data_IF_617593794774
#
_entry.id   IF_617593794774
#
_cell.length_a   1.000
_cell.length_b   1.000
_cell.length_c   1.000
_cell.angle_alpha   90.00
_cell.angle_beta   90.00
_cell.angle_gamma   90.00
#
_symmetry.space_group_name_H-M   'P 1'
#
loop_
_entity.id
_entity.type
_entity.pdbx_description
1 polymer ?
#
# COMPACT_ATOMS: atom_id res chain seq x y z
N UNK A 1 44.88 -24.27 -15.74
CA UNK A 1 44.51 -24.42 -14.32
C UNK A 1 44.08 -23.17 -13.64
N UNK A 2 43.60 -21.98 -14.46
CA UNK A 2 42.74 -20.69 -13.72
C UNK A 2 41.28 -20.69 -13.84
N UNK A 3 40.30 -21.58 -14.31
CA UNK A 3 39.03 -21.46 -14.11
C UNK A 3 38.26 -21.08 -13.10
N UNK A 4 38.21 -22.45 -12.32
CA UNK A 4 37.40 -22.12 -11.18
C UNK A 4 36.90 -20.86 -10.34
N UNK A 5 37.50 -19.75 -9.92
CA UNK A 5 37.50 -18.74 -9.76
C UNK A 5 36.66 -17.82 -10.26
N UNK A 6 37.10 -17.81 -11.85
CA UNK A 6 35.60 -17.16 -12.75
C UNK A 6 33.94 -16.81 -12.89
N UNK A 7 33.97 -18.71 -12.81
CA UNK A 7 32.37 -19.53 -12.58
C UNK A 7 32.18 -19.14 -11.41
N UNK A 8 32.77 -19.24 -9.75
CA UNK A 8 32.52 -19.00 -8.38
C UNK A 8 32.02 -17.15 -8.37
N UNK A 9 32.33 -16.47 -9.29
CA UNK A 9 32.43 -14.88 -9.27
C UNK A 9 31.00 -14.68 -10.42
N UNK A 10 31.13 -15.54 -10.98
CA UNK A 10 29.85 -15.24 -12.14
C UNK A 10 28.75 -16.04 -11.54
N UNK A 11 28.54 -16.77 -10.77
CA UNK A 11 27.75 -17.70 -9.59
C UNK A 11 27.25 -16.73 -9.28
N UNK A 12 28.09 -15.82 -8.43
CA UNK A 12 27.80 -14.72 -7.20
C UNK A 12 27.04 -13.64 -8.02
N UNK A 13 27.51 -13.14 -8.95
CA UNK A 13 27.18 -11.74 -9.69
C UNK A 13 25.57 -12.27 -10.01
N UNK A 14 25.22 -13.68 -10.67
CA UNK A 14 23.88 -13.89 -10.81
C UNK A 14 22.61 -13.84 -9.52
N UNK A 15 23.22 -13.88 -8.44
CA UNK A 15 22.53 -14.34 -7.09
C UNK A 15 22.18 -13.21 -6.68
N UNK A 16 22.99 -12.19 -7.04
CA UNK A 16 22.49 -9.99 -6.31
C UNK A 16 21.51 -9.43 -7.32
N UNK A 17 20.94 -10.36 -8.48
CA UNK A 17 19.88 -9.95 -9.42
C UNK A 17 18.56 -11.00 -8.86
N UNK A 18 18.39 -10.85 -7.77
CA UNK A 18 17.05 -10.81 -7.32
C UNK A 18 16.22 -9.75 -7.57
N UNK A 19 15.54 -9.57 -8.59
CA UNK A 19 14.34 -8.27 -8.20
C UNK A 19 13.32 -8.60 -7.62
N UNK A 20 13.55 -7.21 -6.47
CA UNK A 20 12.13 -7.53 -5.48
C UNK A 20 10.86 -6.54 -6.31
N UNK A 21 10.06 -8.07 -6.56
CA UNK A 21 9.16 -7.77 -8.17
C UNK A 21 8.83 -7.01 -6.78
N UNK A 22 8.63 -5.34 -6.64
CA UNK A 22 7.35 -4.96 -6.42
C UNK A 22 6.07 -5.02 -8.09
N UNK A 23 5.47 -5.19 -7.75
CA UNK A 23 3.88 -5.10 -8.49
C UNK A 23 4.36 -3.37 -9.12
N UNK A 24 4.40 -3.63 -10.65
CA UNK A 24 4.73 -2.11 -11.28
C UNK A 24 2.81 -1.96 -12.01
N UNK A 25 2.51 -0.75 -12.01
CA UNK A 25 1.01 -0.52 -12.44
C UNK A 25 1.06 0.40 -13.66
N UNK A 26 0.97 -0.22 -14.96
CA UNK A 26 0.23 0.85 -15.85
C UNK A 26 -0.50 2.07 -15.64
N UNK A 27 -0.13 2.97 -16.33
CA UNK A 27 -0.84 4.51 -15.85
C UNK A 27 -2.55 3.70 -16.00
N UNK A 28 -2.56 2.92 -17.45
CA UNK A 28 -3.97 2.38 -17.61
C UNK A 28 -4.81 1.53 -16.16
N UNK A 29 -3.94 0.95 -15.90
CA UNK A 29 -4.23 -0.02 -14.68
C UNK A 29 -4.34 0.69 -13.49
N UNK A 30 -3.80 1.85 -13.10
CA UNK A 30 -3.73 2.52 -12.09
C UNK A 30 -5.39 3.07 -12.11
N UNK A 31 -5.83 3.77 -13.53
CA UNK A 31 -7.25 4.55 -13.17
C UNK A 31 -8.44 3.42 -13.57
N UNK A 32 -7.72 2.23 -14.08
CA UNK A 32 -8.80 1.47 -13.88
C UNK A 32 -9.08 0.69 -12.57
N UNK A 33 -8.18 0.63 -11.97
CA UNK A 33 -8.02 0.36 -10.36
C UNK A 33 -9.59 2.13 -9.47
N UNK A 34 -8.84 2.50 -9.87
CA UNK A 34 -9.13 4.07 -9.41
C UNK A 34 -10.70 4.22 -9.37
N UNK A 35 -11.49 3.99 -10.75
CA UNK A 35 -12.17 3.75 -11.46
C UNK A 35 -13.40 2.66 -10.76
N UNK A 36 -12.58 2.03 -10.19
CA UNK A 36 -13.52 0.68 -9.81
C UNK A 36 -13.71 0.89 -8.24
N UNK A 37 -12.73 1.26 -7.16
CA UNK A 37 -12.82 1.76 -6.02
C UNK A 37 -13.70 3.24 -6.17
N UNK A 38 -13.63 4.22 -7.03
CA UNK A 38 -14.70 5.40 -6.95
C UNK A 38 -16.56 4.88 -7.13
N UNK A 39 -16.55 3.82 -8.11
CA UNK A 39 -17.77 3.18 -8.05
C UNK A 39 -18.38 2.50 -7.04
N UNK A 40 -17.34 1.39 -6.53
CA UNK A 40 -17.58 0.97 -5.19
C UNK A 40 -17.63 1.52 -4.12
N UNK A 41 -17.27 2.87 -3.85
CA UNK A 41 -17.77 3.30 -2.58
C UNK A 41 -19.09 4.46 -2.95
N UNK A 42 -19.21 4.83 -4.14
CA UNK A 42 -20.89 5.21 -4.91
C UNK A 42 -21.70 4.36 -4.47
N UNK A 43 -21.46 2.88 -4.72
CA UNK A 43 -22.18 2.26 -4.48
C UNK A 43 -23.17 1.09 -3.45
N UNK A 44 -21.77 1.30 -2.48
CA UNK A 44 -21.96 0.39 -1.25
C UNK A 44 -21.67 1.37 -0.19
N UNK A 45 -20.89 2.53 -0.03
CA UNK A 45 -20.68 3.62 1.20
C UNK A 45 -22.22 4.06 1.58
N UNK A 46 -22.81 3.89 2.63
CA UNK A 46 -24.05 4.23 3.21
C UNK A 46 -23.96 5.72 3.27
N UNK A 47 -22.51 6.48 3.42
CA UNK A 47 -22.88 7.59 4.05
C UNK A 47 -21.37 8.64 3.57
N UNK A 48 -21.58 8.24 2.02
CA UNK A 48 -20.60 8.96 1.56
C UNK A 48 -20.26 10.61 1.58
N UNK A 49 -21.64 11.19 1.31
CA UNK A 49 -21.16 12.47 1.63
C UNK A 49 -21.23 13.20 3.02
N UNK A 50 -21.50 12.14 4.41
CA UNK A 50 -21.91 13.12 5.39
C UNK A 50 -20.68 13.97 5.66
N UNK A 51 -19.68 13.97 5.38
CA UNK A 51 -18.86 14.81 5.87
C UNK A 51 -18.08 16.13 5.05
N UNK A 52 -18.55 15.84 3.74
CA UNK A 52 -18.43 16.59 2.45
C UNK A 52 -18.99 16.86 1.36
N UNK A 53 -19.26 17.16 0.41
CA UNK A 53 -20.18 17.56 -0.80
C UNK A 53 -19.72 16.27 -1.84
N UNK A 54 -20.40 15.98 -2.88
CA UNK A 54 -20.42 15.40 -4.22
C UNK A 54 -19.44 16.22 -4.49
N UNK A 55 -19.36 17.29 -4.93
CA UNK A 55 -18.75 18.28 -5.38
C UNK A 55 -16.90 17.96 -5.13
N UNK A 56 -17.05 17.99 -3.72
CA UNK A 56 -15.60 17.86 -3.05
C UNK A 56 -15.04 17.01 -3.36
N UNK A 57 -15.85 15.48 -3.30
CA UNK A 57 -15.81 14.03 -3.56
C UNK A 57 -14.82 14.45 -5.14
N UNK A 58 -15.71 14.56 -5.84
CA UNK A 58 -15.29 14.69 -7.17
C UNK A 58 -14.03 15.09 -7.51
N UNK A 59 -14.02 16.66 -7.17
CA UNK A 59 -12.79 17.27 -7.17
C UNK A 59 -11.56 16.26 -6.76
N UNK A 60 -11.60 16.09 -5.77
CA UNK A 60 -10.38 15.44 -5.06
C UNK A 60 -10.43 14.08 -6.27
N UNK A 61 -11.09 13.57 -6.64
CA UNK A 61 -10.88 12.15 -7.29
C UNK A 61 -10.17 13.07 -8.89
N UNK A 62 -10.90 13.89 -9.42
CA UNK A 62 -10.59 14.22 -10.69
C UNK A 62 -8.79 14.64 -10.59
N UNK A 63 -8.21 15.47 -9.09
CA UNK A 63 -7.07 15.64 -8.68
C UNK A 63 -6.22 14.55 -8.62
N UNK A 64 -6.72 13.09 -8.67
CA UNK A 64 -5.89 12.12 -8.34
C UNK A 64 -5.85 11.49 -9.47
N UNK A 65 -7.02 11.48 -10.23
CA UNK A 65 -6.99 10.33 -11.91
C UNK A 65 -5.65 11.30 -12.47
N UNK A 66 -6.17 12.42 -12.38
CA UNK A 66 -5.35 13.51 -13.66
C UNK A 66 -3.90 12.90 -12.85
N UNK A 67 -3.07 12.74 -12.05
CA UNK A 67 -2.07 12.75 -11.76
C UNK A 67 -1.67 10.85 -11.66
N UNK A 68 -2.37 9.90 -12.28
CA UNK A 68 -2.37 8.85 -12.82
C UNK A 68 -2.02 8.32 -14.36
N UNK A 69 -0.98 9.31 -14.43
CA UNK A 69 -0.41 9.13 -16.00
C UNK A 69 0.66 8.65 -16.33
N UNK A 70 1.13 8.09 -15.34
CA UNK A 70 3.26 6.88 -15.36
C UNK A 70 2.74 6.14 -14.20
N UNK A 71 3.86 5.58 -15.02
CA UNK A 71 4.19 3.79 -14.31
C UNK A 71 4.24 3.91 -12.77
N UNK A 72 3.66 3.35 -11.99
CA UNK A 72 3.94 3.41 -10.50
C UNK A 72 4.03 1.97 -10.04
N UNK A 73 5.39 1.72 -8.92
CA UNK A 73 4.82 0.69 -7.73
C UNK A 73 3.69 0.57 -6.88
N UNK A 74 3.01 -0.90 -6.83
CA UNK A 74 2.01 -0.87 -5.80
C UNK A 74 1.62 -0.11 -4.87
N UNK A 75 3.26 0.50 -4.06
CA UNK A 75 3.07 1.12 -2.65
C UNK A 75 3.06 2.49 -3.28
N UNK A 76 3.41 2.67 -4.62
CA UNK A 76 3.02 4.67 -4.44
C UNK A 76 1.40 4.67 -5.27
N UNK A 77 1.25 3.89 -6.04
CA UNK A 77 -0.25 3.89 -6.39
C UNK A 77 -1.25 3.96 -5.23
N UNK A 78 -1.02 3.08 -3.87
CA UNK A 78 -1.72 3.14 -2.47
C UNK A 78 -1.11 4.76 -1.84
N UNK A 79 -0.04 4.89 -1.74
CA UNK A 79 0.14 6.17 -0.97
C UNK A 79 -0.37 7.14 -1.78
N UNK A 80 -0.63 7.44 -3.37
CA UNK A 80 -1.50 8.31 -3.75
C UNK A 80 -2.67 8.54 -3.83
N UNK A 81 -3.54 7.39 -3.87
CA UNK A 81 -4.92 7.48 -3.65
C UNK A 81 -5.29 6.58 -2.40
N UNK A 82 -4.83 6.78 -0.93
CA UNK A 82 -4.71 6.77 0.10
C UNK A 82 -5.78 8.58 0.50
N UNK A 83 -5.17 9.19 0.60
CA UNK A 83 -6.10 10.56 0.62
C UNK A 83 -7.60 11.28 0.23
N UNK A 84 -7.68 10.16 -1.09
CA UNK A 84 -9.11 9.93 -1.43
C UNK A 84 -9.91 9.14 -0.68
N UNK A 85 -9.48 8.03 -0.06
CA UNK A 85 -10.66 7.24 1.12
C UNK A 85 -10.60 7.82 2.21
N UNK A 86 -9.27 8.40 2.74
CA UNK A 86 -9.20 8.98 3.87
C UNK A 86 -10.30 10.33 4.33
N UNK A 87 -10.24 10.93 2.99
CA UNK A 87 -11.17 11.82 2.56
C UNK A 87 -12.69 12.01 3.17
N UNK A 88 -13.33 10.32 3.02
CA UNK A 88 -14.49 9.73 3.44
C UNK A 88 -14.83 10.04 4.97
N UNK A 89 -13.77 10.00 5.75
CA UNK A 89 -13.47 10.09 7.13
C UNK A 89 -14.54 9.31 8.00
N UNK A 90 -14.77 7.75 6.94
CA UNK A 90 -15.16 6.90 8.01
C UNK A 90 -13.92 5.96 8.21
N UNK A 91 -13.44 5.64 9.80
CA UNK A 91 -12.70 4.25 10.09
C UNK A 91 -12.83 2.90 9.77
N UNK A 92 -14.25 2.55 9.10
CA UNK A 92 -14.09 1.12 8.72
C UNK A 92 -14.18 1.19 7.49
N UNK A 93 -14.01 2.39 6.32
CA UNK A 93 -13.39 2.35 5.11
C UNK A 93 -11.50 2.11 4.98
N UNK A 94 -11.71 1.04 4.90
CA UNK A 94 -9.65 1.04 4.67
C UNK A 94 -9.46 0.96 3.29
N UNK A 95 -8.67 1.24 2.65
CA UNK A 95 -7.62 1.33 1.85
C UNK A 95 -6.56 1.20 2.05
N UNK A 96 -5.90 -0.33 2.02
CA UNK A 96 -4.24 -1.03 2.60
C UNK A 96 -3.78 -1.52 1.59
N UNK A 97 -2.49 -1.81 1.28
CA UNK A 97 -1.96 -2.42 0.76
C UNK A 97 -2.22 -4.02 0.43
N UNK A 98 -2.30 -4.85 -0.14
CA UNK A 98 -2.51 -6.10 -0.39
C UNK A 98 -1.60 -7.01 0.47
N UNK A 99 -1.76 -7.75 1.42
CA UNK A 99 -1.39 -8.28 2.22
C UNK A 99 -0.96 -9.67 1.48
N UNK A 100 0.37 -9.63 0.57
CA UNK A 100 1.06 -10.85 0.21
C UNK A 100 1.21 -12.13 0.74
N UNK A 101 0.99 -13.11 0.06
CA UNK A 101 0.49 -14.48 0.71
C UNK A 101 2.17 -14.51 1.54
N UNK A 102 3.19 -14.80 0.64
CA UNK A 102 4.46 -14.88 1.79
C UNK A 102 4.86 -13.92 3.26
N UNK A 103 3.69 -12.86 3.35
CA UNK A 103 3.64 -12.02 4.23
C UNK A 103 2.82 -12.91 5.10
N UNK A 104 2.43 -13.30 4.58
CA UNK A 104 0.59 -13.97 5.65
C UNK A 104 1.62 -15.17 6.16
N UNK A 105 2.13 -16.18 5.16
CA UNK A 105 2.84 -17.28 5.30
C UNK A 105 3.68 -16.57 6.47
N UNK A 106 4.88 -15.72 6.54
CA UNK A 106 5.24 -15.13 7.87
C UNK A 106 4.80 -15.47 8.77
N UNK A 107 3.60 -14.70 8.46
CA UNK A 107 2.57 -14.40 9.87
C UNK A 107 2.32 -15.41 10.66
N UNK A 108 1.72 -16.68 9.31
CA UNK A 108 1.23 -17.58 10.22
C UNK A 108 2.15 -18.66 10.60
N UNK A 109 3.79 -18.72 10.24
CA UNK A 109 5.13 -19.73 10.60
C UNK A 109 5.55 -19.01 11.74
N UNK A 110 5.31 -18.35 12.52
CA UNK A 110 5.98 -17.63 13.70
C UNK A 110 6.51 -16.51 13.63
N UNK A 111 6.47 -15.77 12.71
CA UNK A 111 7.24 -14.82 11.91
C UNK A 111 7.10 -13.30 12.83
N UNK A 112 8.28 -12.89 13.17
CA UNK A 112 8.85 -11.90 14.26
C UNK A 112 8.55 -10.12 13.74
N UNK A 113 7.23 -9.60 14.50
CA UNK A 113 6.47 -8.32 14.10
C UNK A 113 7.45 -7.45 15.35
N UNK A 114 7.29 -5.74 14.77
CA UNK A 114 7.21 -5.41 16.16
C UNK A 114 6.84 -5.14 17.26
N UNK A 115 7.05 -5.64 17.83
CA UNK A 115 6.09 -5.79 19.80
C UNK A 115 5.36 -4.95 20.03
N UNK A 116 5.24 -3.53 19.42
CA UNK A 116 5.43 -2.10 19.89
C UNK A 116 3.51 -1.76 19.40
N UNK A 117 3.05 -1.68 20.96
CA UNK A 117 1.88 -1.02 20.85
C UNK A 117 2.35 0.77 21.00
N UNK A 118 1.96 1.66 20.04
CA UNK A 118 2.05 2.83 20.04
C UNK A 118 0.69 3.58 20.53
N UNK A 119 0.98 4.72 21.77
CA UNK A 119 0.09 5.55 21.83
C UNK A 119 0.33 7.06 21.74
N UNK A 120 -0.64 7.46 20.90
CA UNK A 120 -0.42 9.45 20.69
C UNK A 120 -0.92 10.37 21.48
N UNK A 121 -0.53 10.46 22.55
CA UNK A 121 -1.24 11.67 23.44
C UNK A 121 -0.30 12.68 23.43
N UNK A 122 -1.57 13.66 23.49
CA UNK A 122 -1.52 15.07 22.66
C UNK A 122 -0.57 15.20 21.81
N UNK A 123 0.80 15.53 21.87
CA UNK A 123 1.73 15.34 20.93
C UNK A 123 3.40 14.83 20.64
N UNK A 124 3.09 13.60 21.53
CA UNK A 124 4.13 12.67 21.59
C UNK A 124 3.68 10.73 21.28
N UNK A 125 4.77 10.42 20.99
CA UNK A 125 4.30 8.87 20.91
C UNK A 125 5.13 7.99 22.35
N UNK A 126 3.92 7.46 22.43
CA UNK A 126 4.14 6.69 23.87
C UNK A 126 4.14 5.41 23.30
N UNK A 127 5.09 4.75 23.45
CA UNK A 127 5.48 3.01 23.95
C UNK A 127 4.82 2.66 24.76
N UNK A 128 3.47 1.85 24.92
CA UNK A 128 2.82 0.98 25.45
C UNK A 128 2.97 -0.55 25.83
N UNK A 129 3.98 -0.60 26.52
CA UNK A 129 4.37 -2.29 27.25
C UNK A 129 3.62 -2.95 28.43
N UNK A 130 2.93 -3.94 27.90
CA UNK A 130 3.13 -4.90 27.12
C UNK A 130 2.05 -5.12 26.70
N UNK A 131 1.54 -5.62 25.42
CA UNK A 131 0.41 -6.88 25.02
C UNK A 131 0.81 -7.95 25.62
N UNK A 132 0.04 -8.60 26.88
CA UNK A 132 0.00 -9.82 27.23
C UNK A 132 -0.66 -10.75 26.49
N UNK A 133 -0.44 -11.11 26.01
CA UNK A 133 -1.48 -12.40 25.10
C UNK A 133 -1.11 -13.38 26.06
#
# INVERSE_FOLDING_TARGET
>A
MKTPSLILMTIILCNLSIPINAQILTSRQQKEDFDTLYSLLHQVHPDLFVYQTQKEFEKKHDSIYSSLNKERNLSDFYFIVSPFVASVKDGHTNFTIPATQDRIDYLNNGGLTLPLRLKIVENKILVDFPLIS
#
